data_IF_223218607410
#
_entry.id   IF_223218607410
#
_cell.length_a   1.000
_cell.length_b   1.000
_cell.length_c   1.000
_cell.angle_alpha   90.00
_cell.angle_beta   90.00
_cell.angle_gamma   90.00
#
_symmetry.space_group_name_H-M   'P 1'
#
loop_
_entity.id
_entity.type
_entity.pdbx_description
1 polymer ?
#
# COMPACT_ATOMS: atom_id res chain seq x y z
N UNK A 1 10.60 -1.57 2.89
CA UNK A 1 10.46 -1.15 0.98
C UNK A 1 9.16 -0.66 0.82
N UNK A 2 8.79 -1.18 0.62
CA UNK A 2 7.25 -0.87 0.18
C UNK A 2 6.46 0.27 0.72
N UNK A 3 6.48 0.49 1.91
CA UNK A 3 6.30 2.16 2.49
C UNK A 3 7.13 3.05 2.22
N UNK A 4 8.46 2.88 2.62
CA UNK A 4 9.39 4.04 2.05
C UNK A 4 9.36 4.41 0.82
N UNK A 5 9.04 3.18 -0.35
CA UNK A 5 8.97 3.43 -1.47
C UNK A 5 7.53 4.28 -1.91
N UNK A 6 6.67 4.31 -1.20
CA UNK A 6 5.44 5.20 -1.22
C UNK A 6 5.88 6.60 -0.86
N UNK A 7 6.63 6.77 0.79
CA UNK A 7 7.04 8.24 0.98
C UNK A 7 7.59 8.37 0.45
N UNK A 8 8.68 8.34 -0.98
CA UNK A 8 9.61 8.66 -1.96
C UNK A 8 9.03 9.44 -2.70
N UNK A 9 7.31 9.40 -3.09
CA UNK A 9 7.08 9.91 -4.49
C UNK A 9 6.57 11.10 -4.19
N UNK A 10 7.11 12.38 -5.26
CA UNK A 10 6.49 13.65 -4.97
C UNK A 10 5.14 13.66 -4.91
N UNK A 11 4.84 14.61 -4.05
CA UNK A 11 3.21 15.00 -4.26
C UNK A 11 2.17 13.54 -3.65
N UNK A 12 2.71 12.36 -2.77
CA UNK A 12 2.18 11.74 -2.16
C UNK A 12 1.86 12.18 -0.74
N UNK A 13 1.13 11.87 0.15
CA UNK A 13 1.07 12.02 1.40
C UNK A 13 2.00 11.39 2.56
N UNK A 14 2.98 11.76 2.44
CA UNK A 14 4.32 11.44 3.59
C UNK A 14 5.27 11.79 2.72
N UNK A 15 5.34 12.46 1.48
CA UNK A 15 6.27 12.85 0.67
C UNK A 15 7.48 13.52 1.92
N UNK A 16 8.74 13.35 1.87
CA UNK A 16 9.87 14.19 2.46
C UNK A 16 9.51 14.35 4.17
N UNK A 17 8.75 12.93 4.66
CA UNK A 17 8.30 13.37 5.75
C UNK A 17 7.99 11.33 6.27
N UNK A 18 7.32 11.27 7.80
CA UNK A 18 7.13 10.14 8.49
C UNK A 18 5.67 9.31 6.91
N UNK A 19 5.98 7.80 7.08
CA UNK A 19 5.00 7.39 6.24
C UNK A 19 3.93 7.82 6.45
N UNK A 20 2.58 8.19 5.81
CA UNK A 20 1.14 8.72 6.25
C UNK A 20 0.34 7.36 6.39
N UNK A 21 0.06 7.00 7.57
CA UNK A 21 -1.11 5.69 7.45
C UNK A 21 -1.94 5.37 6.91
N UNK A 22 -2.45 6.40 7.27
CA UNK A 22 -4.27 6.35 6.83
C UNK A 22 -3.80 6.09 4.92
N UNK A 23 -3.16 7.03 4.26
CA UNK A 23 -2.91 7.06 2.73
C UNK A 23 -2.41 5.23 2.16
N UNK A 24 -1.24 4.75 3.42
CA UNK A 24 -0.79 3.56 2.86
C UNK A 24 -2.05 2.73 3.43
N UNK A 25 -2.96 2.58 4.23
CA UNK A 25 -4.06 1.76 4.54
C UNK A 25 -5.10 1.57 3.46
N UNK A 26 -5.61 3.05 3.11
CA UNK A 26 -6.09 3.20 1.85
C UNK A 26 -6.15 2.82 0.58
N UNK A 27 -4.57 3.02 0.33
CA UNK A 27 -3.77 2.07 -0.77
C UNK A 27 -3.75 0.43 -0.84
N UNK A 28 -4.03 0.20 0.58
CA UNK A 28 -3.33 -1.65 0.53
C UNK A 28 -5.22 -2.14 0.80
N UNK A 29 -6.36 -0.88 0.78
CA UNK A 29 -7.07 -1.51 0.67
C UNK A 29 -7.87 -1.69 -1.11
N UNK A 30 -7.31 -1.02 -1.52
CA UNK A 30 -7.82 -0.48 -3.00
C UNK A 30 -7.28 -1.73 -3.67
N UNK A 31 -6.20 -1.95 -3.24
CA UNK A 31 -5.43 -2.97 -4.01
C UNK A 31 -6.15 -4.42 -3.77
N UNK A 32 -6.88 -4.54 -2.68
CA UNK A 32 -7.79 -5.43 -3.03
C UNK A 32 -9.00 -5.24 -3.68
N UNK A 33 -9.77 -4.29 -3.55
CA UNK A 33 -11.07 -3.59 -4.28
C UNK A 33 -11.01 -3.49 -5.70
N UNK A 34 -10.03 -3.58 -6.01
CA UNK A 34 -9.78 -3.80 -7.88
C UNK A 34 -8.73 -4.50 -8.47
N UNK A 35 -9.47 -5.22 -9.16
CA UNK A 35 -8.62 -6.05 -10.10
C UNK A 35 -7.32 -5.77 -10.47
N UNK A 36 -7.62 -5.03 -11.07
CA UNK A 36 -6.74 -4.08 -12.25
C UNK A 36 -5.31 -3.98 -11.01
N UNK A 37 -5.45 -3.58 -10.18
CA UNK A 37 -4.56 -3.14 -9.27
C UNK A 37 -4.19 -4.76 -8.78
N UNK A 38 -4.75 -5.47 -8.11
CA UNK A 38 -4.41 -6.62 -8.20
C UNK A 38 -3.71 -7.68 -8.97
N UNK A 39 -4.01 -7.68 -9.70
CA UNK A 39 -3.05 -8.09 -11.27
C UNK A 39 -1.42 -7.73 -11.01
N UNK A 40 -0.66 -6.72 -10.37
CA UNK A 40 0.08 -6.38 -10.10
C UNK A 40 0.84 -6.79 -9.12
N UNK A 41 0.12 -7.76 -8.17
CA UNK A 41 0.19 -8.76 -7.18
C UNK A 41 0.19 -10.36 -7.85
N UNK A 42 0.33 -10.35 -8.41
CA UNK A 42 -0.55 -12.10 -9.02
C UNK A 42 -1.41 -12.32 -8.68
N UNK A 43 -2.51 -11.42 -8.58
CA UNK A 43 -4.48 -11.15 -8.70
C UNK A 43 -4.75 -11.72 -7.04
N UNK A 44 -5.99 -11.65 -7.14
CA UNK A 44 -6.71 -11.30 -5.57
C UNK A 44 -6.28 -11.54 -4.25
N UNK A 45 -5.49 -12.93 -4.34
CA UNK A 45 -4.86 -13.74 -3.13
C UNK A 45 -3.13 -13.27 -2.63
N UNK A 46 -2.54 -12.44 -3.82
CA UNK A 46 -1.09 -11.78 -3.81
C UNK A 46 -1.54 -10.41 -2.96
N UNK A 47 -2.66 -9.24 -3.74
CA UNK A 47 -3.08 -8.69 -3.49
C UNK A 47 -3.78 -8.51 -1.67
N UNK A 48 -3.98 -9.34 -1.47
CA UNK A 48 -4.84 -10.06 0.01
C UNK A 48 -3.43 -9.80 1.31
N UNK A 49 -2.70 -10.89 0.50
CA UNK A 49 -1.14 -10.95 1.58
C UNK A 49 -0.23 -9.44 1.55
N UNK A 50 -0.23 -8.78 0.81
CA UNK A 50 0.22 -7.48 0.36
C UNK A 50 -0.72 -6.38 1.56
N UNK A 51 -1.94 -6.10 1.31
CA UNK A 51 -2.47 -5.72 2.47
C UNK A 51 -2.48 -6.32 3.96
N UNK A 52 -2.54 -7.27 4.23
CA UNK A 52 -2.33 -7.65 5.59
C UNK A 52 -0.93 -7.73 6.13
N UNK A 53 0.38 -7.51 4.79
CA UNK A 53 1.79 -7.31 5.56
C UNK A 53 1.71 -5.70 5.85
N UNK A 54 0.94 -4.93 4.97
CA UNK A 54 1.10 -3.41 4.94
C UNK A 54 0.28 -3.06 6.62
N UNK A 55 -0.85 -3.63 6.75
CA UNK A 55 -1.94 -3.55 8.07
C UNK A 55 -0.51 -3.66 9.25
N UNK A 56 -0.15 -4.97 9.48
CA UNK A 56 0.56 -5.81 10.60
C UNK A 56 1.89 -4.88 10.44
N UNK A 57 3.02 -3.96 9.48
CA UNK A 57 3.84 -3.13 9.56
C UNK A 57 3.48 -1.75 10.15
N UNK A 58 1.78 -1.50 10.41
CA UNK A 58 1.37 0.04 10.53
C UNK A 58 0.62 -0.08 11.99
N UNK A 59 0.64 -1.39 12.46
CA UNK A 59 0.30 -1.66 14.25
C UNK A 59 0.85 -1.04 14.57
#
# INVERSE_FOLDING_TARGET
RHIAWLGSIPGTPGYGEKPNRDYTLGLADMYVADERFAANYGGPDGAKFVRSALRARLA
#
